data_IF_890518418417
#
_entry.id   IF_890518418417
#
_cell.length_a   1.000
_cell.length_b   1.000
_cell.length_c   1.000
_cell.angle_alpha   90.00
_cell.angle_beta   90.00
_cell.angle_gamma   90.00
#
_symmetry.space_group_name_H-M   'P 1'
#
loop_
_entity.id
_entity.type
_entity.pdbx_description
1 polymer ?
#
# COMPACT_ATOMS: atom_id res chain seq x y z
N UNK A 1 -0.81 -18.34 -12.72
CA UNK A 1 -0.70 -18.40 -11.18
C UNK A 1 0.11 -20.03 -10.43
N UNK A 2 -0.39 -20.80 -11.05
CA UNK A 2 -0.29 -21.92 -10.51
C UNK A 2 1.44 -22.34 -10.91
N UNK A 3 1.64 -21.73 -12.14
CA UNK A 3 2.66 -22.68 -12.60
C UNK A 3 4.08 -21.16 -12.06
N UNK A 4 3.42 -20.21 -11.60
CA UNK A 4 4.89 -19.13 -11.03
C UNK A 4 4.79 -19.88 -9.54
N UNK A 5 3.81 -19.76 -9.04
CA UNK A 5 3.74 -20.99 -7.44
C UNK A 5 4.96 -21.89 -7.49
N UNK A 6 5.01 -22.98 -8.51
CA UNK A 6 5.47 -23.85 -8.52
C UNK A 6 7.28 -23.44 -9.04
N UNK A 7 7.31 -22.58 -9.97
CA UNK A 7 8.66 -22.15 -10.14
C UNK A 7 9.41 -21.80 -8.57
N UNK A 8 8.96 -20.35 -8.03
CA UNK A 8 8.95 -20.40 -6.60
C UNK A 8 9.28 -21.36 -5.82
N UNK A 9 8.29 -22.21 -5.90
CA UNK A 9 8.39 -23.55 -4.81
C UNK A 9 9.91 -24.31 -4.97
N UNK A 10 10.23 -24.49 -6.61
CA UNK A 10 11.87 -24.94 -7.05
C UNK A 10 13.01 -24.37 -6.62
N UNK A 11 12.56 -23.12 -6.69
CA UNK A 11 13.99 -22.23 -6.87
C UNK A 11 14.10 -21.83 -5.18
N UNK A 12 13.23 -21.16 -4.21
CA UNK A 12 13.39 -21.33 -2.85
C UNK A 12 13.06 -21.74 -1.80
N UNK A 13 12.84 -23.35 -2.04
CA UNK A 13 12.22 -24.53 -1.36
C UNK A 13 10.68 -23.88 -0.15
N UNK A 14 10.13 -23.23 -0.69
CA UNK A 14 9.03 -22.46 0.06
C UNK A 14 8.20 -23.74 0.78
N UNK A 15 7.73 -23.92 1.91
CA UNK A 15 6.97 -24.52 2.82
C UNK A 15 5.38 -23.90 2.52
N UNK A 16 4.43 -25.10 2.75
CA UNK A 16 3.45 -24.19 2.78
C UNK A 16 2.87 -23.02 3.12
N UNK A 17 3.33 -23.07 4.67
CA UNK A 17 3.13 -21.89 5.53
C UNK A 17 4.15 -20.58 4.52
N UNK A 18 4.29 -20.55 3.70
CA UNK A 18 5.21 -19.59 2.78
C UNK A 18 4.37 -19.08 1.41
N UNK A 19 3.15 -19.62 1.49
CA UNK A 19 2.27 -19.34 0.11
C UNK A 19 1.51 -18.87 0.90
N UNK A 20 1.02 -18.73 1.59
CA UNK A 20 -0.32 -17.31 2.07
C UNK A 20 0.35 -16.68 2.96
N UNK A 21 0.07 -14.95 2.98
CA UNK A 21 0.75 -13.55 3.75
C UNK A 21 -0.23 -14.20 5.14
N UNK A 22 0.73 -13.58 5.92
CA UNK A 22 0.19 -14.08 6.94
C UNK A 22 -0.23 -12.28 7.68
N UNK A 23 -1.68 -12.45 7.83
CA UNK A 23 -2.79 -11.27 8.19
C UNK A 23 -2.68 -10.58 9.16
N UNK A 24 -2.58 -9.23 9.57
CA UNK A 24 -2.78 -9.04 10.77
C UNK A 24 -3.62 -8.16 10.56
N UNK A 25 -4.63 -7.44 11.27
CA UNK A 25 -5.39 -6.38 12.11
C UNK A 25 -5.11 -4.76 12.41
N UNK A 26 -6.02 -4.15 12.33
CA UNK A 26 -5.90 -3.43 13.31
C UNK A 26 -4.92 -2.26 12.96
N UNK A 27 -4.82 -1.54 11.88
CA UNK A 27 -3.90 -0.63 11.08
C UNK A 27 -4.71 0.44 10.62
N UNK A 28 -4.53 1.64 10.62
CA UNK A 28 -4.79 2.85 9.52
C UNK A 28 -4.05 3.02 8.81
N UNK A 29 -4.06 3.23 7.50
CA UNK A 29 -3.34 3.26 6.42
C UNK A 29 -3.71 4.87 5.60
N UNK A 30 -3.05 5.38 5.13
CA UNK A 30 -3.40 6.86 4.45
C UNK A 30 -3.36 6.54 2.85
N UNK A 31 -4.23 6.50 1.96
CA UNK A 31 -4.25 6.62 0.46
C UNK A 31 -4.62 7.72 -0.11
N UNK A 32 -4.73 8.91 0.52
CA UNK A 32 -5.52 10.11 -0.37
C UNK A 32 -3.94 10.83 -1.30
N UNK A 33 -2.83 9.85 -1.45
CA UNK A 33 -1.93 10.63 -1.83
C UNK A 33 -1.29 8.72 -2.39
N UNK A 34 -1.24 8.76 -3.61
CA UNK A 34 -0.20 7.03 -4.47
C UNK A 34 1.25 7.10 -3.89
N UNK A 35 1.72 8.20 -3.47
CA UNK A 35 3.44 8.05 -2.53
C UNK A 35 3.13 7.72 -0.99
N UNK A 36 2.20 8.21 -0.83
CA UNK A 36 1.95 8.11 0.41
C UNK A 36 2.21 6.50 1.14
N UNK A 37 3.07 6.18 1.69
CA UNK A 37 3.63 5.12 2.70
C UNK A 37 3.04 5.09 4.23
N UNK A 38 2.22 6.13 4.71
CA UNK A 38 1.97 5.82 5.98
C UNK A 38 0.87 5.11 6.48
N UNK A 39 1.36 4.17 6.91
CA UNK A 39 0.62 3.08 7.62
C UNK A 39 0.74 3.30 9.25
N UNK A 40 -0.14 2.89 10.00
CA UNK A 40 0.04 2.68 11.72
C UNK A 40 -0.82 1.55 11.99
N UNK A 41 0.12 0.75 13.04
CA UNK A 41 -0.76 -0.14 13.83
C UNK A 41 -1.38 0.34 15.08
N UNK A 42 -2.61 -0.31 15.00
CA UNK A 42 -3.54 0.29 16.21
C UNK A 42 -3.32 -1.19 17.26
N UNK A 43 -2.98 -0.39 18.65
CA UNK A 43 -3.12 -1.19 19.67
C UNK A 43 -4.85 -1.47 19.96
N UNK A 44 -5.01 -2.50 21.06
CA UNK A 44 -6.35 -2.56 21.17
C UNK A 44 -7.18 -1.57 21.80
N UNK A 45 -6.19 -0.76 23.10
CA UNK A 45 -6.95 0.58 23.41
C UNK A 45 -6.43 1.34 22.96
N UNK A 46 -5.92 1.71 21.43
CA UNK A 46 -5.85 2.70 20.61
C UNK A 46 -7.34 2.74 19.52
N UNK A 47 -7.75 1.58 19.73
CA UNK A 47 -8.95 2.09 18.24
C UNK A 47 -10.28 3.60 18.07
N UNK A 48 -9.65 3.73 19.79
CA UNK A 48 -10.44 5.06 20.04
C UNK A 48 -9.83 6.72 19.78
N UNK A 49 -8.36 6.53 20.05
CA UNK A 49 -7.65 7.81 19.44
C UNK A 49 -7.16 7.57 18.01
N UNK A 50 -7.07 6.36 17.53
CA UNK A 50 -6.59 6.27 16.04
C UNK A 50 -7.15 7.12 14.96
N UNK A 51 -8.58 7.37 14.91
CA UNK A 51 -9.03 8.47 14.00
C UNK A 51 -8.13 9.56 14.16
N UNK A 52 -7.71 10.50 15.20
CA UNK A 52 -7.78 11.42 15.24
C UNK A 52 -5.69 11.71 15.05
N UNK A 53 -5.12 10.87 14.59
CA UNK A 53 -3.70 10.51 14.16
C UNK A 53 -3.65 10.23 12.60
N UNK A 54 -4.47 10.00 12.07
CA UNK A 54 -4.65 9.66 10.73
C UNK A 54 -5.56 11.35 9.54
N UNK A 55 -6.39 11.87 11.07
CA UNK A 55 -6.96 12.88 10.71
C UNK A 55 -5.88 13.83 10.30
N UNK A 56 -4.92 14.26 11.45
CA UNK A 56 -3.61 14.79 11.29
C UNK A 56 -2.92 14.83 10.22
N UNK A 57 -2.69 13.50 9.70
CA UNK A 57 -1.67 13.32 8.52
C UNK A 57 -2.66 13.67 7.40
N UNK A 58 -3.74 13.62 7.44
CA UNK A 58 -4.58 13.48 6.29
C UNK A 58 -4.75 15.25 6.07
N UNK A 59 -4.46 15.63 6.88
CA UNK A 59 -4.84 17.35 6.99
C UNK A 59 -3.29 18.12 6.23
N UNK A 60 -2.22 17.10 7.19
CA UNK A 60 -1.15 17.61 5.82
C UNK A 60 -1.03 17.39 4.72
N UNK A 61 -1.53 16.37 4.24
CA UNK A 61 -2.01 16.33 2.59
C UNK A 61 -2.33 17.30 2.26
N UNK A 62 -3.80 17.80 2.59
CA UNK A 62 -4.66 18.60 2.41
C UNK A 62 -4.16 19.95 2.30
N UNK A 63 -3.31 20.29 3.01
CA UNK A 63 -2.49 21.48 3.83
C UNK A 63 -0.92 21.77 2.10
N UNK A 64 -0.72 21.09 2.39
CA UNK A 64 0.33 20.50 0.68
C UNK A 64 -0.46 20.48 -0.56
N UNK A 65 -0.99 19.86 -0.59
CA UNK A 65 -1.68 20.52 -1.66
C UNK A 65 -2.01 22.27 -2.09
N UNK A 66 -2.49 22.47 -1.01
CA UNK A 66 -3.52 24.05 -1.17
C UNK A 66 -2.20 24.92 -1.35
N UNK A 67 -1.04 24.61 -0.36
CA UNK A 67 0.24 25.29 -1.13
C UNK A 67 0.82 24.92 -2.63
N UNK A 68 0.82 23.94 -2.61
CA UNK A 68 1.31 23.64 -4.44
C UNK A 68 0.48 24.48 -5.35
N UNK A 69 -1.22 24.63 -4.94
CA UNK A 69 -2.27 25.30 -6.31
C UNK A 69 -1.75 26.70 -5.75
N UNK A 70 -1.57 27.11 -4.63
CA UNK A 70 -0.99 28.58 -4.40
C UNK A 70 0.74 29.07 -4.63
N UNK A 71 0.92 28.50 -4.76
CA UNK A 71 2.53 28.96 -5.52
C UNK A 71 2.44 28.61 -7.08
N UNK A 72 1.62 27.66 -7.55
CA UNK A 72 1.20 27.60 -8.86
C UNK A 72 0.27 28.99 -9.50
N UNK A 73 -0.36 29.25 -8.94
CA UNK A 73 -0.88 30.40 -8.81
C UNK A 73 -0.62 32.03 -9.17
N UNK A 74 0.89 31.91 -7.97
CA UNK A 74 1.47 33.33 -7.93
C UNK A 74 2.46 33.36 -8.64
N UNK A 75 3.39 31.43 -9.65
CA UNK A 75 4.13 31.74 -10.26
C UNK A 75 3.82 32.11 -11.97
N UNK A 76 2.49 32.19 -11.95
CA UNK A 76 2.03 32.92 -13.10
C UNK A 76 2.12 34.51 -13.37
N UNK A 77 2.46 34.88 -14.01
CA UNK A 77 2.47 37.08 -14.63
C UNK A 77 1.02 36.99 -14.38
N UNK A 78 0.31 37.81 -13.92
CA UNK A 78 -1.03 38.66 -13.41
C UNK A 78 -1.70 39.10 -14.69
N UNK A 79 -2.63 37.84 -15.03
CA UNK A 79 -3.57 37.63 -16.51
C UNK A 79 -4.84 38.93 -15.21
N UNK A 80 -4.65 39.85 -16.15
CA UNK A 80 -5.82 40.97 -15.57
C UNK A 80 -7.33 40.35 -15.61
N UNK A 81 -7.93 40.01 -14.74
CA UNK A 81 -9.31 39.49 -14.55
C UNK A 81 -9.49 38.38 -13.88
N UNK A 82 -8.53 37.98 -13.27
CA UNK A 82 -8.80 36.71 -12.16
C UNK A 82 -9.95 36.68 -11.50
N UNK A 83 -10.94 36.16 -12.24
CA UNK A 83 -11.81 35.44 -11.16
C UNK A 83 -11.25 34.46 -10.02
N UNK A 84 -12.02 34.74 -8.93
CA UNK A 84 -11.28 34.01 -7.56
C UNK A 84 -11.80 32.60 -7.70
N UNK A 85 -10.84 31.62 -8.09
CA UNK A 85 -11.03 30.39 -7.99
C UNK A 85 -11.05 29.63 -6.83
N UNK A 86 -12.08 29.19 -6.45
CA UNK A 86 -12.25 28.36 -5.26
C UNK A 86 -12.05 27.31 -5.99
N UNK A 87 -10.44 26.87 -4.91
CA UNK A 87 -10.08 25.79 -5.73
C UNK A 87 -10.83 24.57 -5.14
N UNK A 88 -11.50 23.77 -6.19
CA UNK A 88 -12.19 22.55 -5.61
C UNK A 88 -11.51 21.38 -5.77
N UNK A 89 -11.19 20.72 -4.21
CA UNK A 89 -10.80 19.57 -4.52
C UNK A 89 -11.20 18.29 -4.01
N UNK A 90 -11.04 17.38 -5.25
CA UNK A 90 -11.52 15.89 -5.26
C UNK A 90 -10.36 15.03 -4.18
N UNK A 91 -11.80 13.45 -3.82
CA UNK A 91 -11.12 12.93 -2.79
C UNK A 91 -10.32 12.15 -3.78
N UNK A 92 -9.50 11.80 -3.77
CA UNK A 92 -8.55 11.17 -4.65
C UNK A 92 -8.08 9.95 -3.85
N UNK A 93 -9.17 9.48 -3.00
CA UNK A 93 -9.25 8.12 -2.09
C UNK A 93 -9.58 7.01 -3.13
N UNK A 94 -9.02 6.24 -3.99
CA UNK A 94 -9.05 4.99 -4.24
C UNK A 94 -10.64 5.03 -5.30
N UNK A 95 -10.44 5.95 -6.33
CA UNK A 95 -11.47 6.44 -7.13
C UNK A 95 -13.03 7.06 -6.56
N UNK A 96 -13.36 7.78 -5.48
CA UNK A 96 -14.14 7.79 -5.01
C UNK A 96 -14.63 9.27 -5.41
N UNK A 97 -13.22 10.05 -5.75
CA UNK A 97 -13.46 11.25 -7.00
C UNK A 97 -14.56 13.06 -6.59
N UNK A 98 -15.17 12.24 -4.93
CA UNK A 98 -16.13 13.42 -4.75
C UNK A 98 -15.23 14.87 -4.82
N UNK A 99 -16.05 15.87 -5.28
CA UNK A 99 -15.83 17.28 -4.98
C UNK A 99 -16.33 18.12 -3.98
N UNK A 100 -15.08 19.10 -3.18
CA UNK A 100 -15.63 19.82 -1.92
C UNK A 100 -15.15 21.49 -1.83
N UNK A 101 -15.43 22.00 -1.43
CA UNK A 101 -15.26 23.12 -1.45
C UNK A 101 -14.90 23.60 0.07
N UNK A 102 -13.58 22.99 -0.09
CA UNK A 102 -12.87 23.45 1.51
C UNK A 102 -12.44 22.28 1.84
N UNK A 103 -10.80 22.92 2.48
CA UNK A 103 -9.91 21.29 2.90
C UNK A 103 -10.96 20.73 4.13
N UNK A 104 -11.87 21.52 4.95
CA UNK A 104 -12.03 20.71 6.07
C UNK A 104 -13.53 19.92 5.58
N UNK A 105 -14.30 20.11 4.73
CA UNK A 105 -15.11 19.24 4.00
C UNK A 105 -14.92 17.90 3.35
N UNK A 106 -13.64 18.07 2.57
CA UNK A 106 -12.63 17.25 2.33
C UNK A 106 -11.63 16.11 3.32
N UNK A 107 -11.64 16.52 4.61
CA UNK A 107 -10.98 15.88 5.49
C UNK A 107 -12.10 15.37 6.55
N UNK A 108 -13.16 16.12 6.80
CA UNK A 108 -14.51 15.58 7.13
C UNK A 108 -14.67 13.94 6.63
N UNK A 109 -14.71 14.27 5.06
CA UNK A 109 -15.84 13.54 4.36
C UNK A 109 -14.35 11.69 4.61
N UNK A 110 -12.84 12.63 4.41
CA UNK A 110 -12.01 11.40 4.09
C UNK A 110 -12.33 10.42 5.67
N UNK A 111 -12.13 11.58 6.68
CA UNK A 111 -12.91 10.46 7.84
C UNK A 111 -13.55 9.51 7.75
N UNK A 112 -14.33 10.14 7.97
CA UNK A 112 -15.74 9.52 7.64
C UNK A 112 -16.17 8.23 7.02
N UNK A 113 -15.96 8.30 5.34
CA UNK A 113 -15.54 7.52 4.47
C UNK A 113 -14.92 6.14 4.51
N UNK A 114 -13.76 7.05 4.50
CA UNK A 114 -12.52 6.28 3.75
C UNK A 114 -10.84 5.37 5.32
N UNK A 115 -11.36 6.60 6.67
CA UNK A 115 -10.86 6.25 7.43
C UNK A 115 -11.07 5.00 8.36
N UNK A 116 -11.33 3.92 7.46
CA UNK A 116 -11.82 2.20 7.85
C UNK A 116 -10.41 1.46 8.77
N UNK A 117 -10.37 0.43 9.43
CA UNK A 117 -9.26 -0.28 10.04
C UNK A 117 -9.27 -1.13 8.65
N UNK A 118 -8.28 -1.33 8.33
CA UNK A 118 -7.61 -2.26 7.50
C UNK A 118 -6.83 -3.26 7.86
N UNK A 119 -6.78 -4.72 7.25
CA UNK A 119 -6.15 -6.02 7.67
C UNK A 119 -5.21 -5.76 6.98
N UNK A 120 -3.91 -5.69 7.33
CA UNK A 120 -1.78 -5.45 6.34
C UNK A 120 -1.78 -7.05 5.99
N UNK A 121 -1.32 -7.46 5.42
CA UNK A 121 -0.72 -8.27 4.62
C UNK A 121 0.92 -8.42 4.60
N UNK A 122 1.49 -9.49 5.37
CA UNK A 122 3.29 -9.85 5.64
C UNK A 122 3.62 -11.02 4.88
N UNK A 123 4.38 -10.87 4.35
CA UNK A 123 5.48 -11.74 4.14
C UNK A 123 5.65 -12.64 5.23
N UNK A 124 5.12 -14.24 5.42
CA UNK A 124 5.69 -15.01 6.11
C UNK A 124 7.23 -15.70 6.50
N UNK A 125 8.20 -15.28 5.69
CA UNK A 125 9.60 -15.54 5.64
C UNK A 125 10.12 -14.14 6.19
N UNK A 126 10.34 -12.70 6.44
CA UNK A 126 10.59 -12.23 6.26
C UNK A 126 9.77 -11.06 7.11
N UNK A 127 8.42 -10.94 7.03
CA UNK A 127 7.69 -9.97 8.08
C UNK A 127 7.40 -8.76 7.00
N UNK A 128 8.10 -8.78 6.09
CA UNK A 128 7.89 -7.37 4.94
C UNK A 128 6.36 -7.16 5.03
N UNK A 129 6.01 -5.78 4.99
CA UNK A 129 4.81 -5.47 4.48
C UNK A 129 4.43 -5.51 3.15
N UNK A 130 3.65 -6.59 2.49
CA UNK A 130 3.89 -6.72 1.28
C UNK A 130 2.06 -5.79 0.68
N UNK A 131 1.08 -5.60 1.39
CA UNK A 131 -0.23 -4.81 1.04
C UNK A 131 -0.94 -4.30 2.35
N UNK A 132 -2.43 -3.88 2.20
CA UNK A 132 -3.32 -3.87 3.49
C UNK A 132 -4.58 -3.79 2.26
N UNK A 133 -6.00 -3.83 3.33
CA UNK A 133 -7.20 -3.93 2.55
C UNK A 133 -8.16 -3.79 3.74
N UNK A 134 -8.87 -2.52 3.46
CA UNK A 134 -9.98 -2.66 4.66
C UNK A 134 -11.01 -4.20 4.26
N UNK A 135 -12.14 -4.23 5.24
CA UNK A 135 -12.85 -5.29 5.46
C UNK A 135 -13.64 -5.61 4.40
N UNK A 136 -13.88 -4.20 3.95
CA UNK A 136 -14.76 -4.12 2.35
C UNK A 136 -14.14 -4.89 1.17
N UNK A 137 -12.78 -4.06 1.26
CA UNK A 137 -11.60 -4.76 -0.22
C UNK A 137 -11.90 -6.33 0.29
N UNK A 138 -11.46 -6.75 1.60
CA UNK A 138 -10.97 -7.92 1.73
C UNK A 138 -12.51 -8.95 1.47
N UNK A 139 -13.45 -8.73 1.51
CA UNK A 139 -14.62 -9.52 0.92
C UNK A 139 -15.11 -9.63 -0.61
N UNK A 140 -14.36 -8.22 -1.25
CA UNK A 140 -14.49 -8.37 -2.33
C UNK A 140 -12.95 -8.65 -3.16
N UNK A 141 -12.07 -9.12 -2.09
CA UNK A 141 -10.63 -9.72 -2.69
C UNK A 141 -11.27 -11.30 -2.32
N UNK A 142 -10.73 -11.61 -3.98
CA UNK A 142 -10.35 -13.10 -3.81
C UNK A 142 -9.19 -13.65 -3.32
N UNK A 143 -8.91 -14.82 -2.87
CA UNK A 143 -7.94 -15.14 -1.90
C UNK A 143 -6.47 -15.21 -2.53
N UNK A 144 -6.91 -15.57 -4.22
CA UNK A 144 -5.62 -15.26 -5.42
C UNK A 144 -5.09 -13.56 -5.22
N UNK A 145 -5.53 -12.71 -5.18
CA UNK A 145 -4.92 -11.43 -5.09
C UNK A 145 -4.29 -11.42 -4.00
N UNK A 146 -4.23 -12.12 -2.80
CA UNK A 146 -2.78 -11.78 -1.69
C UNK A 146 -1.92 -12.51 -1.90
N UNK A 147 -2.19 -13.76 -2.40
CA UNK A 147 -1.14 -14.39 -3.08
C UNK A 147 -0.19 -13.88 -4.08
N UNK A 148 -1.49 -13.04 -5.05
CA UNK A 148 -0.03 -12.21 -5.91
C UNK A 148 0.53 -11.21 -5.37
N UNK A 149 0.32 -10.25 -4.39
CA UNK A 149 1.03 -9.69 -3.90
C UNK A 149 1.99 -10.86 -3.44
N UNK A 150 2.03 -11.45 -2.24
CA UNK A 150 3.35 -12.30 -1.93
C UNK A 150 4.30 -12.75 -3.18
N UNK A 151 3.57 -13.60 -4.29
CA UNK A 151 4.86 -14.06 -5.10
C UNK A 151 5.47 -12.38 -5.64
N UNK A 152 4.78 -10.95 -6.15
CA UNK A 152 5.26 -10.55 -6.48
C UNK A 152 6.84 -10.04 -5.26
N UNK A 153 6.24 -10.27 -4.00
CA UNK A 153 7.56 -9.56 -3.43
C UNK A 153 8.39 -11.11 -3.37
N UNK A 154 8.18 -12.22 -3.48
CA UNK A 154 9.17 -13.36 -4.01
C UNK A 154 10.29 -13.40 -5.07
N UNK A 155 9.08 -12.72 -6.10
CA UNK A 155 9.55 -12.31 -7.18
C UNK A 155 10.49 -11.45 -7.51
N UNK A 156 10.63 -10.32 -6.85
CA UNK A 156 11.37 -8.88 -6.71
C UNK A 156 12.78 -9.43 -6.56
N UNK A 157 12.75 -10.29 -5.88
CA UNK A 157 14.48 -10.72 -4.98
C UNK A 157 14.80 -9.65 -3.20
N UNK A 158 13.65 -9.41 -3.42
CA UNK A 158 13.72 -8.27 -1.98
C UNK A 158 13.50 -9.20 -0.62
N UNK A 159 12.90 -10.40 -0.91
CA UNK A 159 12.63 -11.41 0.79
C UNK A 159 13.70 -11.65 1.23
N UNK A 160 14.60 -11.42 2.07
CA UNK A 160 15.33 -11.53 2.94
C UNK A 160 15.08 -12.89 3.55
N UNK A 161 14.28 -13.39 3.97
CA UNK A 161 14.07 -14.20 4.56
C UNK A 161 14.08 -15.77 3.79
N UNK A 162 13.89 -15.63 2.44
CA UNK A 162 13.87 -16.50 1.22
C UNK A 162 15.99 -16.94 0.90
N UNK A 163 16.49 -18.21 0.99
CA UNK A 163 17.44 -18.71 0.88
C UNK A 163 17.24 -19.08 -0.44
N UNK A 164 17.64 -18.88 -1.80
CA UNK A 164 18.04 -19.92 -2.85
C UNK A 164 18.49 -21.13 -2.46
N UNK A 165 17.56 -22.37 -3.26
CA UNK A 165 18.35 -23.43 -2.65
C UNK A 165 19.81 -23.41 -3.66
N UNK A 166 20.70 -24.11 -2.49
CA UNK A 166 22.13 -24.43 -2.96
C UNK A 166 21.60 -25.13 -4.36
N UNK A 167 21.51 -25.08 -5.25
CA UNK A 167 22.25 -25.71 -6.37
C UNK A 167 23.67 -26.58 -5.99
N UNK A 168 23.52 -27.87 -5.62
CA UNK A 168 25.07 -28.54 -5.42
C UNK A 168 25.96 -28.70 -6.60
N UNK A 169 27.09 -28.19 -6.85
CA UNK A 169 27.57 -28.38 -7.87
C UNK A 169 28.43 -29.56 -8.23
N UNK A 170 27.71 -30.81 -7.98
CA UNK A 170 28.15 -31.80 -8.01
C UNK A 170 27.71 -32.43 -9.41
N UNK A 171 27.56 -31.77 -10.24
CA UNK A 171 26.82 -32.43 -11.37
C UNK A 171 27.90 -31.93 -13.05
N UNK A 172 29.14 -31.60 -13.35
CA UNK A 172 29.70 -30.53 -13.60
C UNK A 172 31.20 -31.47 -14.07
N UNK A 173 31.74 -32.51 -13.48
CA UNK A 173 33.15 -32.71 -14.11
C UNK A 173 32.71 -33.92 -13.99
N UNK A 174 32.42 -34.50 -15.03
CA UNK A 174 32.66 -36.14 -15.46
C UNK A 174 32.01 -36.07 -17.59
N UNK A 175 33.55 -36.64 -18.50
CA UNK A 175 33.25 -36.47 -19.53
C UNK A 175 34.44 -35.32 -20.17
N UNK A 176 35.57 -35.49 -19.60
CA UNK A 176 36.27 -35.29 -21.31
C UNK A 176 37.58 -36.54 -20.65
N UNK A 177 37.53 -37.57 -21.20
CA UNK A 177 38.40 -38.49 -21.37
C UNK A 177 38.07 -38.96 -22.76
N UNK A 178 38.60 -38.63 -23.82
CA UNK A 178 39.11 -39.53 -24.45
C UNK A 178 40.16 -38.61 -25.83
#
# INVERSE_FOLDING_TARGET
>A
MENHLKSLRAVYDLADAHIFPTLGGNHLICRLDPACTWTRKLRDNQVRPGPVMLEEHVRMHVEAEARYLREVRYASPPTNGTAIITAVRNCNWRYCGEAFHGAEQLVAHIMQEHAVVAVVARCPACEAFIGAATTKEMTAASAGEWQYLLMGHYGSGQCQGLKPRKVSDEGSQSMIQD
#
